data_IF_933250284257
#
_entry.id   IF_933250284257
#
_cell.length_a   1.000
_cell.length_b   1.000
_cell.length_c   1.000
_cell.angle_alpha   90.00
_cell.angle_beta   90.00
_cell.angle_gamma   90.00
#
_symmetry.space_group_name_H-M   'P 1'
#
loop_
_entity.id
_entity.type
_entity.pdbx_description
1 polymer ?
#
# COMPACT_ATOMS: atom_id res chain seq x y z
N UNK A 1 14.58 67.51 22.04
CA UNK A 1 14.18 66.68 20.95
C UNK A 1 13.15 65.66 21.15
N UNK A 2 11.36 66.44 20.71
CA UNK A 2 10.82 66.04 21.54
C UNK A 2 10.06 64.43 21.04
N UNK A 3 9.65 63.55 21.61
CA UNK A 3 9.16 62.25 21.37
C UNK A 3 7.51 62.38 20.71
N UNK A 4 7.34 63.48 20.19
CA UNK A 4 5.81 63.91 19.62
C UNK A 4 6.04 63.89 17.94
N UNK A 5 6.81 63.10 17.33
CA UNK A 5 6.23 63.04 15.82
C UNK A 5 6.37 61.61 15.56
N UNK A 6 5.62 60.57 16.11
CA UNK A 6 5.16 59.43 15.47
C UNK A 6 3.75 59.81 15.07
N UNK A 7 3.48 59.54 13.92
CA UNK A 7 1.71 59.58 13.46
C UNK A 7 1.61 57.54 13.69
N UNK A 8 0.45 57.66 14.83
CA UNK A 8 -0.15 56.65 15.33
C UNK A 8 -1.44 56.31 14.17
N UNK A 9 -1.96 57.54 13.43
CA UNK A 9 -3.02 57.52 12.66
C UNK A 9 -3.23 56.60 11.74
N UNK A 10 -2.21 55.69 11.56
CA UNK A 10 -2.61 54.82 9.84
C UNK A 10 -3.67 53.91 10.28
N UNK A 11 -4.64 53.71 11.09
CA UNK A 11 -5.78 52.84 11.34
C UNK A 11 -6.17 52.42 9.92
N UNK A 12 -5.08 52.29 9.11
CA UNK A 12 -5.21 51.44 7.67
C UNK A 12 -6.68 50.10 7.74
N UNK A 13 -7.44 50.29 7.91
CA UNK A 13 -8.64 49.36 7.72
C UNK A 13 -8.42 48.19 6.93
N UNK A 14 -7.75 47.15 7.97
CA UNK A 14 -8.03 45.82 7.19
C UNK A 14 -9.10 45.38 6.78
N UNK A 15 -9.57 45.79 5.47
CA UNK A 15 -10.82 44.86 4.38
C UNK A 15 -9.96 44.01 4.70
N UNK A 16 -10.68 42.83 6.03
CA UNK A 16 -11.11 41.15 5.63
C UNK A 16 -11.41 40.94 3.96
N UNK A 17 -10.57 40.66 3.36
CA UNK A 17 -10.37 40.34 1.89
C UNK A 17 -11.47 39.10 2.59
N UNK A 18 -12.74 38.82 2.49
CA UNK A 18 -13.08 37.37 2.73
C UNK A 18 -13.39 37.09 0.58
N UNK A 19 -11.96 36.61 0.58
CA UNK A 19 -11.62 35.95 -0.53
C UNK A 19 -12.45 34.62 -0.54
N UNK A 20 -13.47 34.54 -1.51
CA UNK A 20 -14.25 33.67 -1.96
C UNK A 20 -13.24 32.40 -1.84
N UNK A 21 -13.15 31.54 -1.18
CA UNK A 21 -12.36 30.21 -1.77
C UNK A 21 -13.14 29.66 -2.62
N UNK A 22 -12.60 30.04 -4.14
CA UNK A 22 -13.09 29.01 -5.26
C UNK A 22 -12.29 27.99 -5.12
N UNK A 23 -13.36 26.78 -4.65
CA UNK A 23 -12.97 25.29 -4.99
C UNK A 23 -12.19 25.38 -6.16
N UNK A 24 -11.13 25.26 -6.24
CA UNK A 24 -10.21 24.89 -7.09
C UNK A 24 -10.27 23.35 -7.47
N UNK A 25 -11.15 22.97 -8.21
CA UNK A 25 -11.27 21.48 -8.51
C UNK A 25 -9.65 21.20 -9.02
N UNK A 26 -8.94 21.27 -8.42
CA UNK A 26 -7.72 20.63 -9.52
C UNK A 26 -7.66 18.69 -10.26
N UNK A 27 -8.07 18.53 -11.02
CA UNK A 27 -8.35 17.64 -11.57
C UNK A 27 -6.62 16.72 -11.03
N UNK A 28 -6.79 15.82 -10.63
CA UNK A 28 -5.86 15.08 -9.68
C UNK A 28 -4.61 14.52 -11.40
N UNK A 29 -3.17 14.91 -11.22
CA UNK A 29 -2.18 14.72 -11.84
C UNK A 29 -2.34 13.02 -12.20
N UNK A 30 -2.27 12.68 -12.74
CA UNK A 30 -1.80 10.67 -13.11
C UNK A 30 -0.21 10.48 -12.66
N UNK A 31 -0.14 10.01 -11.94
CA UNK A 31 0.95 9.12 -11.59
C UNK A 31 1.51 7.82 -12.39
N UNK A 32 2.14 7.63 -12.37
CA UNK A 32 2.81 6.68 -13.37
C UNK A 32 2.16 5.09 -13.44
N UNK A 33 2.31 4.81 -12.27
CA UNK A 33 1.68 3.24 -11.86
C UNK A 33 -0.05 3.26 -12.42
N UNK A 34 -0.67 4.34 -11.78
CA UNK A 34 -2.19 4.47 -12.12
C UNK A 34 -2.62 4.87 -13.50
N UNK A 35 -1.65 4.85 -13.99
CA UNK A 35 -1.79 5.53 -15.26
C UNK A 35 -1.61 4.09 -16.22
N UNK A 36 -0.38 3.33 -16.20
CA UNK A 36 -0.40 1.90 -16.49
C UNK A 36 -1.89 1.26 -16.34
N UNK A 37 -2.03 1.23 -14.89
CA UNK A 37 -3.21 0.13 -14.40
C UNK A 37 -4.68 0.42 -15.05
N UNK A 38 -5.06 1.91 -15.73
CA UNK A 38 -5.58 2.54 -16.30
C UNK A 38 -5.90 2.04 -17.50
N UNK A 39 -4.51 1.89 -18.16
CA UNK A 39 -4.24 2.05 -19.44
C UNK A 39 -4.70 -0.04 -19.49
N UNK A 40 -4.51 -0.57 -18.73
CA UNK A 40 -4.04 -2.08 -19.01
C UNK A 40 -5.99 -2.33 -18.56
N UNK A 41 -6.41 -1.91 -17.97
CA UNK A 41 -7.83 -2.35 -17.37
C UNK A 41 -8.77 -2.33 -18.58
N UNK A 42 -8.20 -0.94 -19.38
CA UNK A 42 -9.08 -0.42 -20.64
C UNK A 42 -8.93 -1.52 -22.00
N UNK A 43 -7.60 -1.47 -21.93
CA UNK A 43 -7.33 -2.04 -23.24
C UNK A 43 -7.56 -3.58 -22.82
N UNK A 44 -7.78 -4.55 -22.00
CA UNK A 44 -8.30 -5.83 -21.79
C UNK A 44 -9.68 -5.89 -21.85
N UNK A 45 -10.61 -4.96 -21.15
CA UNK A 45 -11.95 -4.55 -21.04
C UNK A 45 -12.25 -4.64 -23.02
N UNK A 46 -11.77 -3.37 -23.74
CA UNK A 46 -11.96 -3.28 -25.21
C UNK A 46 -11.71 -4.20 -26.07
N UNK A 47 -10.42 -5.41 -25.65
CA UNK A 47 -9.81 -6.34 -26.87
C UNK A 47 -11.14 -7.43 -26.40
N UNK A 48 -11.29 -7.94 -25.32
CA UNK A 48 -12.66 -8.48 -24.75
C UNK A 48 -13.89 -8.60 -25.67
N UNK A 49 -14.52 -7.29 -25.43
CA UNK A 49 -15.49 -6.73 -26.15
C UNK A 49 -15.54 -6.62 -27.40
N UNK A 50 -14.38 -6.09 -28.10
CA UNK A 50 -14.09 -6.29 -29.65
C UNK A 50 -14.09 -7.53 -30.70
N UNK A 51 -13.36 -8.38 -29.67
CA UNK A 51 -13.12 -9.69 -30.09
C UNK A 51 -13.96 -11.07 -28.71
N UNK A 52 -15.55 -11.34 -29.16
CA UNK A 52 -16.39 -12.45 -28.21
C UNK A 52 -15.27 -13.52 -27.86
N UNK A 53 -14.78 -14.50 -28.36
CA UNK A 53 -14.08 -15.29 -28.18
C UNK A 53 -12.79 -15.21 -27.11
N UNK A 54 -12.31 -14.46 -27.56
CA UNK A 54 -11.44 -13.82 -26.42
C UNK A 54 -11.82 -13.44 -24.74
N UNK A 55 -12.83 -12.46 -25.04
CA UNK A 55 -13.64 -11.92 -24.05
C UNK A 55 -14.23 -13.20 -23.20
N UNK A 56 -14.85 -14.22 -23.73
CA UNK A 56 -15.01 -15.41 -23.24
C UNK A 56 -13.79 -16.15 -22.31
N UNK A 57 -12.97 -16.29 -23.33
CA UNK A 57 -11.50 -17.37 -22.65
C UNK A 57 -10.81 -16.28 -21.67
N UNK A 58 -11.05 -14.65 -21.56
CA UNK A 58 -10.50 -14.22 -20.32
C UNK A 58 -11.06 -14.51 -19.14
N UNK A 59 -12.26 -14.86 -19.17
CA UNK A 59 -12.97 -14.41 -17.60
C UNK A 59 -12.95 -16.00 -17.16
N UNK A 60 -12.94 -16.66 -18.41
CA UNK A 60 -12.71 -18.03 -18.22
C UNK A 60 -11.69 -18.46 -17.74
N UNK A 61 -10.41 -18.28 -17.98
CA UNK A 61 -8.95 -18.66 -17.38
C UNK A 61 -8.43 -17.51 -15.82
N UNK A 62 -9.12 -16.03 -15.98
CA UNK A 62 -8.63 -15.39 -15.23
C UNK A 62 -9.72 -14.60 -13.74
N UNK A 63 -10.96 -14.77 -14.02
CA UNK A 63 -11.85 -14.57 -12.95
C UNK A 63 -11.90 -16.18 -12.00
N UNK A 64 -12.30 -15.30 -10.26
CA UNK A 64 -12.54 -16.41 -9.85
C UNK A 64 -13.59 -16.98 -10.12
N UNK A 65 -13.95 -17.99 -10.14
CA UNK A 65 -15.20 -18.87 -10.31
C UNK A 65 -15.59 -19.99 -9.49
N UNK A 66 -15.77 -20.03 -8.46
CA UNK A 66 -15.93 -20.82 -7.31
C UNK A 66 -16.84 -21.87 -7.37
N UNK A 67 -17.32 -22.12 -8.23
CA UNK A 67 -18.24 -23.09 -9.06
C UNK A 67 -17.10 -24.20 -9.80
N UNK A 68 -16.01 -23.71 -10.42
CA UNK A 68 -14.95 -24.53 -10.93
C UNK A 68 -14.10 -25.03 -9.97
N UNK A 69 -13.69 -26.27 -10.10
CA UNK A 69 -12.78 -27.01 -9.19
C UNK A 69 -11.29 -25.90 -9.35
N UNK A 70 -11.19 -25.84 -10.56
CA UNK A 70 -9.86 -25.11 -11.28
C UNK A 70 -9.69 -24.22 -10.26
N UNK A 71 -10.55 -23.22 -10.12
CA UNK A 71 -10.04 -21.75 -9.11
C UNK A 71 -9.61 -22.01 -7.65
N UNK A 72 -9.56 -23.19 -7.37
CA UNK A 72 -8.67 -23.68 -5.96
C UNK A 72 -6.81 -24.08 -6.24
N UNK A 73 -7.06 -24.91 -7.72
CA UNK A 73 -5.78 -24.61 -7.62
C UNK A 73 -4.98 -23.70 -8.53
N UNK A 74 -5.26 -22.31 -9.11
CA UNK A 74 -5.06 -21.77 -9.84
C UNK A 74 -5.19 -19.93 -8.84
N UNK A 75 -3.41 -20.05 -8.38
CA UNK A 75 -3.54 -18.82 -7.59
C UNK A 75 -3.66 -17.70 -8.10
N UNK A 76 -2.75 -17.35 -9.75
CA UNK A 76 -3.19 -16.72 -10.24
C UNK A 76 -4.47 -15.41 -10.63
N UNK A 77 -5.61 -16.45 -10.37
CA UNK A 77 -6.58 -16.09 -10.85
C UNK A 77 -7.12 -15.11 -9.41
N UNK A 78 -6.06 -14.71 -7.87
CA UNK A 78 -5.93 -13.67 -6.98
C UNK A 78 -5.64 -12.62 -7.25
N UNK A 79 -5.41 -12.54 -8.35
CA UNK A 79 -4.25 -11.28 -8.96
C UNK A 79 -5.35 -11.27 -9.97
N UNK A 80 -5.35 -12.03 -11.12
CA UNK A 80 -5.66 -11.06 -12.69
C UNK A 80 -7.09 -10.96 -12.78
N UNK A 81 -7.93 -11.27 -11.70
CA UNK A 81 -9.29 -11.11 -11.81
C UNK A 81 -9.91 -9.60 -11.59
N UNK A 82 -8.69 -8.93 -11.18
CA UNK A 82 -8.79 -7.57 -10.69
C UNK A 82 -8.69 -6.51 -12.41
N UNK A 83 -8.11 -7.38 -13.33
CA UNK A 83 -7.97 -6.60 -14.32
C UNK A 83 -9.81 -6.87 -15.22
N UNK A 84 -10.33 -7.70 -15.03
CA UNK A 84 -11.63 -8.31 -15.66
C UNK A 84 -13.09 -7.38 -15.51
N UNK A 85 -13.54 -6.76 -16.33
CA UNK A 85 -14.29 -5.98 -15.97
C UNK A 85 -15.93 -6.67 -16.51
N UNK A 86 -17.02 -6.59 -16.29
CA UNK A 86 -18.03 -7.95 -17.30
C UNK A 86 -19.33 -6.41 -17.57
N UNK A 87 -19.26 -5.36 -17.28
CA UNK A 87 -19.60 -4.04 -18.56
C UNK A 87 -19.24 -3.00 -18.06
N UNK A 88 -19.37 -1.84 -19.47
CA UNK A 88 -19.14 -0.85 -19.44
C UNK A 88 -19.13 0.14 -18.23
N UNK A 89 -20.46 -0.05 -17.58
CA UNK A 89 -20.41 1.40 -16.24
C UNK A 89 -19.76 0.53 -15.47
N UNK A 90 -19.10 -0.90 -15.24
CA UNK A 90 -18.50 -1.40 -14.23
C UNK A 90 -16.57 -0.73 -14.41
N UNK A 91 -16.73 -1.03 -15.45
CA UNK A 91 -15.08 -0.63 -15.77
C UNK A 91 -15.09 0.99 -15.68
N UNK A 92 -15.63 1.76 -15.84
CA UNK A 92 -16.32 3.34 -16.15
C UNK A 92 -16.28 3.90 -14.47
N UNK A 93 -16.63 3.03 -13.83
CA UNK A 93 -16.46 3.51 -12.21
C UNK A 93 -15.63 3.35 -11.82
N UNK A 94 -14.76 1.51 -11.89
CA UNK A 94 -13.52 1.18 -11.45
C UNK A 94 -12.50 2.35 -11.70
N UNK A 95 -12.53 2.64 -12.95
CA UNK A 95 -11.28 3.78 -13.64
C UNK A 95 -11.91 5.09 -13.04
N UNK A 96 -12.92 5.35 -12.63
CA UNK A 96 -13.27 6.66 -12.30
C UNK A 96 -12.44 6.65 -10.48
N UNK A 97 -12.58 5.40 -10.15
CA UNK A 97 -12.42 5.52 -8.37
C UNK A 97 -10.57 5.29 -8.59
N UNK A 98 -10.00 4.97 -9.70
CA UNK A 98 -8.58 4.76 -9.56
C UNK A 98 -7.83 6.41 -9.96
N UNK A 99 -8.44 6.58 -10.83
CA UNK A 99 -8.08 8.11 -11.20
C UNK A 99 -8.33 8.77 -10.24
N UNK A 100 -9.43 8.89 -8.75
CA UNK A 100 -9.45 9.93 -8.00
C UNK A 100 -7.98 9.92 -6.73
N UNK A 101 -8.11 8.47 -6.93
CA UNK A 101 -8.22 7.85 -5.24
C UNK A 101 -6.60 7.26 -5.35
N UNK A 102 -6.02 6.82 -6.59
CA UNK A 102 -5.27 6.38 -6.77
C UNK A 102 -3.69 7.16 -6.47
N UNK A 103 -3.35 8.36 -7.30
CA UNK A 103 -2.35 8.61 -7.63
C UNK A 103 -2.09 9.78 -5.89
N UNK A 104 -3.19 10.16 -5.21
CA UNK A 104 -2.53 10.58 -3.75
C UNK A 104 -2.18 9.68 -3.16
N UNK A 105 -2.57 8.18 -3.37
CA UNK A 105 -1.41 7.15 -2.22
C UNK A 105 0.02 7.00 -3.16
N UNK A 106 -0.49 6.77 -4.42
CA UNK A 106 1.20 6.98 -5.17
C UNK A 106 2.27 7.60 -5.27
N UNK A 107 1.74 8.86 -4.90
CA UNK A 107 2.48 10.14 -4.75
C UNK A 107 2.93 9.87 -3.11
N UNK A 108 2.09 9.18 -2.06
CA UNK A 108 2.69 9.57 -0.67
C UNK A 108 3.53 7.85 -0.61
N UNK A 109 3.43 7.33 -1.50
CA UNK A 109 4.30 5.68 -1.03
C UNK A 109 5.50 5.67 -2.12
N UNK A 110 4.81 6.37 -3.54
CA UNK A 110 6.38 5.60 -4.59
C UNK A 110 5.20 4.91 -5.34
N UNK A 111 5.94 4.80 -6.54
CA UNK A 111 4.61 3.65 -7.23
C UNK A 111 4.76 1.76 -6.67
N UNK A 112 5.92 1.78 -6.66
CA UNK A 112 6.61 0.27 -5.95
C UNK A 112 5.54 0.12 -5.02
N UNK A 113 5.60 0.32 -3.82
CA UNK A 113 4.50 0.51 -2.86
C UNK A 113 3.38 0.54 -2.80
N UNK A 114 3.13 1.00 -3.88
CA UNK A 114 1.21 1.49 -4.14
C UNK A 114 0.67 0.36 -5.23
N UNK A 115 1.78 0.07 -6.21
CA UNK A 115 1.26 -1.36 -6.93
C UNK A 115 1.30 -2.73 -5.51
N UNK A 116 2.00 -2.76 -5.10
CA UNK A 116 2.15 -4.36 -3.83
C UNK A 116 0.66 -4.11 -3.31
N UNK A 117 0.62 -2.69 -2.74
CA UNK A 117 -0.59 -2.41 -1.63
C UNK A 117 -1.69 -2.52 -2.43
N UNK A 118 -1.93 -2.41 -3.90
CA UNK A 118 -3.09 -2.23 -4.76
C UNK A 118 -3.50 -3.90 -5.08
N UNK A 119 -2.78 -4.34 -5.50
CA UNK A 119 -2.82 -5.91 -5.73
C UNK A 119 -3.45 -6.60 -4.36
N UNK A 120 -2.10 -6.25 -3.68
CA UNK A 120 -2.80 -7.10 -1.96
C UNK A 120 -3.70 -6.90 -1.15
N UNK A 121 -4.21 -5.64 -1.74
CA UNK A 121 -5.98 -5.41 -1.14
C UNK A 121 -7.13 -6.30 -2.39
N UNK A 122 -6.71 -6.30 -3.16
CA UNK A 122 -7.42 -7.04 -4.56
C UNK A 122 -6.83 -8.58 -4.24
N UNK A 123 -6.18 -8.95 -3.59
CA UNK A 123 -5.94 -10.45 -3.08
C UNK A 123 -6.75 -10.64 -1.87
N UNK A 124 -6.52 -9.87 -0.62
CA UNK A 124 -7.45 -9.53 0.28
C UNK A 124 -8.75 -10.16 0.26
N UNK A 125 -9.53 -8.97 -1.16
CA UNK A 125 -10.72 -8.96 -1.52
C UNK A 125 -11.38 -10.27 -2.28
N UNK A 126 -10.90 -11.03 -2.99
CA UNK A 126 -11.01 -12.15 -3.91
C UNK A 126 -11.34 -13.42 -2.68
N UNK A 127 -10.10 -13.57 -1.79
CA UNK A 127 -9.84 -14.43 -0.39
C UNK A 127 -11.19 -13.90 0.34
N UNK A 128 -11.56 -13.11 0.41
CA UNK A 128 -12.83 -12.87 1.75
C UNK A 128 -14.36 -13.84 0.75
N UNK A 129 -14.34 -12.76 -0.25
CA UNK A 129 -15.40 -13.49 -0.77
C UNK A 129 -15.34 -14.86 -1.04
N UNK A 130 -14.16 -15.66 -1.40
CA UNK A 130 -13.85 -17.11 -1.57
C UNK A 130 -14.33 -17.73 0.14
N UNK A 131 -13.92 -17.24 1.40
CA UNK A 131 -14.43 -17.38 2.61
C UNK A 131 -15.73 -17.39 2.67
N UNK A 132 -16.38 -15.69 2.76
CA UNK A 132 -18.01 -16.08 2.73
C UNK A 132 -18.83 -16.87 1.79
N UNK A 133 -18.28 -16.99 0.86
CA UNK A 133 -19.25 -17.91 0.02
C UNK A 133 -19.07 -19.76 0.36
N UNK A 134 -17.58 -19.96 0.88
CA UNK A 134 -17.75 -21.19 1.56
C UNK A 134 -18.39 -21.22 3.07
N UNK A 135 -18.38 -20.36 3.72
CA UNK A 135 -19.32 -20.47 4.67
C UNK A 135 -20.55 -20.33 4.64
N UNK A 136 -21.25 -20.14 3.21
CA UNK A 136 -22.98 -19.92 2.99
C UNK A 136 -23.30 -18.36 3.51
N UNK A 137 -22.43 -17.64 3.46
CA UNK A 137 -23.11 -15.94 3.56
C UNK A 137 -23.52 -15.73 2.20
N UNK A 138 -22.27 -15.76 0.90
CA UNK A 138 -22.57 -14.89 -0.23
C UNK A 138 -22.94 -16.69 -1.22
N UNK A 139 -23.56 -16.24 -2.36
CA UNK A 139 -23.92 -17.28 -3.63
C UNK A 139 -22.41 -17.40 -4.25
N UNK A 140 -22.30 -18.67 -4.53
CA UNK A 140 -21.31 -18.83 -5.70
C UNK A 140 -21.36 -18.04 -7.25
N UNK A 141 -21.43 -17.43 -7.33
CA UNK A 141 -20.52 -16.43 -8.96
C UNK A 141 -19.56 -15.81 -8.98
N UNK A 142 -19.03 -15.76 -10.45
CA UNK A 142 -17.70 -15.77 -11.19
C UNK A 142 -17.37 -13.89 -10.16
N UNK A 143 -16.29 -13.92 -9.44
CA UNK A 143 -15.82 -12.22 -9.35
C UNK A 143 -15.06 -11.89 -10.00
N UNK A 144 -14.85 -10.68 -10.40
CA UNK A 144 -14.31 -10.00 -11.50
C UNK A 144 -14.26 -8.38 -11.12
N UNK A 145 -13.28 -7.73 -11.50
CA UNK A 145 -13.31 -6.39 -11.30
C UNK A 145 -12.17 -5.73 -10.34
N UNK A 146 -11.77 -4.59 -10.67
CA UNK A 146 -10.82 -3.87 -9.63
C UNK A 146 -11.16 -3.38 -8.27
N UNK A 147 -12.60 -3.19 -8.05
CA UNK A 147 -12.96 -2.16 -7.28
C UNK A 147 -12.46 -2.82 -5.41
N UNK A 148 -12.50 -4.04 -5.13
CA UNK A 148 -11.82 -4.90 -4.18
C UNK A 148 -10.39 -3.83 -3.73
N UNK A 149 -9.59 -3.57 -4.78
CA UNK A 149 -8.32 -2.93 -4.65
C UNK A 149 -9.00 -1.52 -4.38
N UNK A 150 -9.46 -1.16 -5.49
CA UNK A 150 -9.88 0.36 -5.54
C UNK A 150 -10.74 0.82 -3.70
N UNK A 151 -11.51 0.30 -3.48
CA UNK A 151 -11.81 0.28 -2.07
C UNK A 151 -10.42 0.08 -1.08
N UNK A 152 -9.71 -0.52 -1.06
CA UNK A 152 -8.37 -0.63 -0.34
C UNK A 152 -7.97 0.71 -0.27
N UNK A 153 -7.66 1.27 -1.30
CA UNK A 153 -7.00 2.35 -1.43
C UNK A 153 -8.00 3.53 -0.95
N UNK A 154 -9.19 3.42 -1.66
CA UNK A 154 -10.18 4.50 -0.60
C UNK A 154 -10.20 4.38 0.77
N UNK A 155 -10.28 3.25 1.39
CA UNK A 155 -10.14 2.98 2.60
C UNK A 155 -8.50 3.50 3.51
N UNK A 156 -7.74 3.20 3.32
CA UNK A 156 -6.34 3.64 2.89
C UNK A 156 -6.11 5.53 2.84
N UNK A 157 -6.64 5.91 2.11
CA UNK A 157 -6.81 7.82 1.87
C UNK A 157 -7.54 8.10 2.73
N UNK A 158 -8.71 7.50 3.44
CA UNK A 158 -10.13 7.78 4.32
C UNK A 158 -8.98 7.92 5.30
N UNK A 159 -8.12 6.77 6.04
CA UNK A 159 -7.44 7.01 7.52
C UNK A 159 -6.58 7.87 7.26
N UNK A 160 -5.56 8.24 6.27
CA UNK A 160 -4.19 9.16 6.22
C UNK A 160 -4.37 10.60 5.77
N UNK A 161 -5.72 10.65 4.94
CA UNK A 161 -6.25 11.83 4.28
C UNK A 161 -7.49 12.43 4.77
N UNK A 162 -8.36 12.18 5.93
CA UNK A 162 -9.67 12.26 6.32
C UNK A 162 -10.40 13.53 5.69
N UNK A 163 -9.90 14.53 5.47
CA UNK A 163 -10.16 15.93 5.67
C UNK A 163 -10.14 16.25 4.01
N UNK A 164 -9.88 15.24 3.10
CA UNK A 164 -10.15 15.61 1.50
C UNK A 164 -11.12 15.44 1.58
N UNK A 165 -11.94 16.49 0.41
CA UNK A 165 -12.95 16.72 -0.13
C UNK A 165 -12.98 15.68 -1.15
N UNK A 166 -14.28 15.07 -1.35
CA UNK A 166 -14.38 14.23 -2.92
C UNK A 166 -15.59 14.08 -3.13
N UNK A 167 -15.79 14.44 -4.74
CA UNK A 167 -16.60 14.61 -5.41
C UNK A 167 -17.59 13.14 -5.71
N UNK A 168 -18.77 12.62 -4.99
CA UNK A 168 -19.44 11.71 -4.99
C UNK A 168 -20.68 12.22 -5.64
N UNK A 169 -20.69 11.55 -7.22
CA UNK A 169 -21.74 11.94 -8.31
C UNK A 169 -21.50 13.40 -8.59
N UNK A 170 -22.65 14.74 -7.60
CA UNK A 170 -22.48 15.72 -7.85
C UNK A 170 -22.50 16.22 -6.53
N UNK A 171 -22.09 15.46 -5.22
CA UNK A 171 -22.12 16.04 -3.84
C UNK A 171 -20.80 16.14 -3.45
N UNK A 172 -19.65 16.95 -2.92
CA UNK A 172 -19.06 17.03 -2.06
C UNK A 172 -19.06 16.77 -0.78
N UNK A 173 -18.23 15.87 -0.20
CA UNK A 173 -18.17 15.14 0.84
C UNK A 173 -16.88 14.23 1.37
N UNK A 174 -16.37 14.23 2.60
CA UNK A 174 -15.28 13.88 3.05
C UNK A 174 -14.99 12.31 3.03
N UNK A 175 -13.93 12.83 2.08
CA UNK A 175 -13.75 11.04 2.02
C UNK A 175 -13.66 9.50 3.21
N UNK A 176 -13.46 9.95 4.46
CA UNK A 176 -13.95 8.99 5.09
C UNK A 176 -15.49 9.15 5.14
N UNK A 177 -16.35 10.01 5.18
CA UNK A 177 -17.32 9.87 5.34
C UNK A 177 -18.38 8.70 4.03
N UNK A 178 -17.37 8.89 2.56
CA UNK A 178 -17.28 7.80 1.70
C UNK A 178 -17.40 6.71 1.80
N UNK A 179 -16.24 6.40 2.14
CA UNK A 179 -15.51 5.37 2.69
C UNK A 179 -16.96 4.49 3.57
N UNK A 180 -17.18 5.19 4.90
CA UNK A 180 -18.09 4.88 5.91
C UNK A 180 -19.31 4.17 5.59
N UNK A 181 -20.08 5.30 4.37
CA UNK A 181 -21.28 5.21 3.68
C UNK A 181 -21.23 3.88 3.05
N UNK A 182 -19.86 3.75 1.82
CA UNK A 182 -19.70 2.39 1.05
C UNK A 182 -19.66 0.92 1.59
N UNK A 183 -18.90 1.45 2.94
CA UNK A 183 -18.96 -0.06 3.79
C UNK A 183 -20.18 -0.20 4.33
N UNK A 184 -21.06 0.71 4.90
CA UNK A 184 -22.22 0.31 5.85
C UNK A 184 -23.10 -0.24 3.97
N UNK A 185 -23.39 0.25 2.97
CA UNK A 185 -23.78 0.30 2.35
C UNK A 185 -23.74 -1.54 2.05
N UNK A 186 -22.33 -1.71 1.65
CA UNK A 186 -22.05 -3.15 1.26
C UNK A 186 -22.44 -4.10 2.45
N UNK A 187 -22.69 -3.93 4.02
CA UNK A 187 -23.00 -4.59 4.62
C UNK A 187 -24.15 -4.75 4.96
N UNK A 188 -25.11 -3.64 4.69
CA UNK A 188 -26.53 -4.10 4.47
C UNK A 188 -27.18 -4.79 2.86
N UNK A 189 -26.32 -4.81 1.79
CA UNK A 189 -26.62 -5.41 0.68
C UNK A 189 -26.73 -6.78 1.39
N UNK A 190 -25.14 -7.70 1.76
CA UNK A 190 -25.04 -8.58 2.19
C UNK A 190 -25.84 -9.30 2.93
N UNK A 191 -26.73 -7.98 3.83
CA UNK A 191 -27.57 -8.85 5.01
C UNK A 191 -28.57 -9.00 4.03
N UNK A 192 -29.22 -8.18 3.39
CA UNK A 192 -30.04 -8.09 2.80
C UNK A 192 -30.05 -9.51 1.59
N UNK A 193 -29.09 -9.90 1.10
CA UNK A 193 -28.91 -11.45 0.31
C UNK A 193 -29.24 -10.37 -1.39
N UNK A 194 -28.70 -9.36 -1.21
CA UNK A 194 -28.50 -8.86 -2.41
C UNK A 194 -27.81 -9.27 -3.57
N UNK A 195 -28.55 -8.76 -5.09
CA UNK A 195 -28.06 -9.92 -6.10
C UNK A 195 -26.46 -9.71 -6.39
N UNK A 196 -25.35 -8.36 -5.77
CA UNK A 196 -23.88 -8.28 -5.64
C UNK A 196 -23.51 -8.52 -4.46
N UNK A 197 -24.39 -9.71 -3.32
CA UNK A 197 -23.58 -9.46 -2.50
C UNK A 197 -22.04 -10.63 -2.38
N UNK A 198 -22.01 -10.99 -3.35
CA UNK A 198 -20.45 -11.70 -3.29
C UNK A 198 -19.04 -10.91 -3.72
N UNK A 199 -19.79 -9.57 -4.67
CA UNK A 199 -18.99 -8.50 -4.94
C UNK A 199 -18.57 -7.74 -3.96
N UNK A 200 -19.83 -7.43 -2.85
CA UNK A 200 -19.83 -6.62 -1.96
C UNK A 200 -19.19 -7.19 -0.81
N UNK A 201 -18.99 -8.47 -0.53
CA UNK A 201 -18.39 -9.39 0.53
C UNK A 201 -16.52 -8.89 0.04
N UNK A 202 -16.24 -9.20 -1.63
CA UNK A 202 -14.85 -8.88 -2.30
C UNK A 202 -14.66 -7.04 -1.54
N UNK A 203 -15.56 -6.32 -1.65
CA UNK A 203 -15.29 -5.14 -1.25
C UNK A 203 -14.90 -4.22 -0.33
N UNK A 204 -15.33 -5.18 0.86
CA UNK A 204 -15.61 -4.86 2.50
C UNK A 204 -13.99 -5.47 2.98
N UNK A 205 -13.85 -6.98 1.85
CA UNK A 205 -12.79 -7.36 2.05
C UNK A 205 -11.32 -6.18 2.07
N UNK A 206 -11.55 -6.13 0.95
CA UNK A 206 -10.33 -5.09 0.14
C UNK A 206 -10.44 -4.15 0.85
N UNK A 207 -11.01 -2.97 1.73
CA UNK A 207 -11.43 -2.09 2.42
C UNK A 207 -10.88 -2.57 3.96
N UNK A 208 -10.98 -3.62 4.82
CA UNK A 208 -10.47 -3.87 5.31
C UNK A 208 -9.11 -3.94 5.28
N UNK A 209 -8.81 -4.93 4.39
CA UNK A 209 -7.20 -4.82 4.21
C UNK A 209 -6.64 -3.52 3.85
N UNK A 210 -6.96 -2.85 2.96
CA UNK A 210 -6.57 -1.39 3.22
C UNK A 210 -6.38 -0.40 4.15
N UNK A 211 -7.64 -0.32 5.70
CA UNK A 211 -7.93 0.14 6.41
C UNK A 211 -6.31 -0.52 7.65
N UNK A 212 -6.51 -2.04 7.84
CA UNK A 212 -5.41 -2.66 8.79
C UNK A 212 -3.94 -2.74 8.06
N UNK A 213 -3.97 -2.82 6.76
CA UNK A 213 -2.33 -1.85 6.35
C UNK A 213 -2.09 -1.07 7.21
N UNK A 214 -2.99 0.21 7.10
CA UNK A 214 -2.35 1.47 7.49
C UNK A 214 -2.18 1.58 8.77
N UNK A 215 -3.53 0.97 9.90
CA UNK A 215 -3.37 0.99 11.16
C UNK A 215 -2.40 0.11 11.42
N UNK A 216 -1.84 -1.26 11.06
CA UNK A 216 -0.67 -2.29 11.50
C UNK A 216 0.93 -1.84 11.44
N UNK A 217 0.68 -0.48 9.82
CA UNK A 217 1.85 -0.36 9.36
C UNK A 217 3.14 0.37 10.65
N UNK A 218 2.30 1.37 11.41
CA UNK A 218 3.62 2.11 12.49
C UNK A 218 4.26 0.90 13.76
N UNK A 219 3.26 -0.45 13.52
CA UNK A 219 3.96 -1.18 14.54
C UNK A 219 4.93 -2.28 13.87
N UNK A 220 4.88 -2.98 12.48
CA UNK A 220 5.51 -3.17 11.98
C UNK A 220 6.64 -2.40 11.48
N UNK A 221 6.55 -1.04 11.21
CA UNK A 221 7.94 -0.28 11.40
C UNK A 221 8.65 -0.16 12.83
N UNK A 222 8.10 -0.16 13.79
CA UNK A 222 8.42 -0.40 15.54
C UNK A 222 9.23 -1.57 15.36
N UNK A 223 8.54 -2.87 15.14
CA UNK A 223 9.36 -4.14 15.21
C UNK A 223 10.31 -4.20 14.12
N UNK A 224 10.56 -4.06 13.07
CA UNK A 224 11.45 -3.84 12.08
C UNK A 224 12.72 -3.02 12.77
N UNK A 225 12.33 -1.66 13.32
CA UNK A 225 13.46 -0.69 14.24
C UNK A 225 13.69 -1.80 14.70
N UNK A 226 13.44 -2.35 15.87
CA UNK A 226 13.97 -3.43 17.17
C UNK A 226 14.48 -4.33 17.12
N UNK A 227 14.16 -5.12 15.50
CA UNK A 227 14.95 -6.18 14.72
C UNK A 227 16.54 -5.54 14.51
N UNK A 228 16.33 -4.81 13.53
CA UNK A 228 17.43 -4.05 13.67
C UNK A 228 18.37 -3.16 14.27
N UNK A 229 18.04 -2.50 15.48
CA UNK A 229 18.45 -2.60 16.39
C UNK A 229 19.29 -3.87 16.99
N UNK A 230 18.78 -4.80 17.77
CA UNK A 230 19.45 -5.93 18.17
C UNK A 230 20.41 -6.51 17.47
N UNK A 231 20.51 -6.44 16.60
CA UNK A 231 20.89 -7.15 15.35
C UNK A 231 22.29 -6.25 15.14
N UNK A 232 22.20 -4.90 15.52
CA UNK A 232 23.28 -3.83 15.65
C UNK A 232 23.87 -4.09 16.78
N UNK A 233 23.45 -4.23 18.17
CA UNK A 233 24.21 -4.74 19.24
C UNK A 233 24.39 -5.89 19.11
N UNK A 234 24.42 -6.86 18.52
CA UNK A 234 24.99 -8.20 18.61
C UNK A 234 26.78 -7.60 17.65
N UNK A 235 26.11 -7.00 16.57
CA UNK A 235 27.60 -6.81 15.75
C UNK A 235 28.36 -6.00 16.79
N UNK A 236 27.87 -4.96 17.37
CA UNK A 236 28.58 -4.20 17.59
C UNK A 236 29.70 -5.02 19.29
N UNK A 237 28.92 -5.95 19.81
CA UNK A 237 29.54 -6.30 20.72
C UNK A 237 30.58 -8.14 20.34
N UNK A 238 30.09 -8.14 18.96
CA UNK A 238 31.22 -9.07 18.54
C UNK A 238 32.17 -8.64 18.26
N UNK A 239 32.16 -7.44 18.06
CA UNK A 239 33.33 -6.15 17.61
C UNK A 239 34.18 -6.09 18.33
N UNK A 240 33.65 -5.63 19.41
CA UNK A 240 33.93 -4.99 20.68
C UNK A 240 34.89 -6.29 21.19
N UNK A 241 34.71 -7.85 21.37
CA UNK A 241 35.05 -8.90 21.80
C UNK A 241 36.27 -8.89 20.65
N UNK A 242 36.22 -8.64 19.37
CA UNK A 242 37.32 -9.32 18.90
C UNK A 242 38.33 -8.62 18.93
N UNK A 243 38.08 -6.66 19.03
CA UNK A 243 38.99 -6.05 19.43
C UNK A 243 39.68 -6.17 20.62
N UNK A 244 38.97 -6.46 22.02
CA UNK A 244 39.65 -6.74 23.09
C UNK A 244 40.72 -8.47 23.22
N UNK A 245 40.43 -8.74 21.87
CA UNK A 245 41.14 -10.26 21.69
C UNK A 245 42.49 -9.94 21.09
N UNK A 246 42.02 -8.87 19.77
CA UNK A 246 43.40 -8.42 19.01
C UNK A 246 44.28 -8.15 20.58
N UNK A 247 43.64 -6.88 20.74
CA UNK A 247 44.92 -5.90 21.68
C UNK A 247 45.55 -6.95 23.02
N UNK A 248 44.79 -7.70 23.28
CA UNK A 248 45.56 -9.04 24.36
C UNK A 248 46.69 -9.70 23.46
N UNK A 249 46.25 -10.21 22.42
CA UNK A 249 46.97 -10.80 20.89
C UNK A 249 48.57 -9.92 20.80
N UNK A 250 48.30 -9.09 20.20
CA UNK A 250 49.46 -7.95 20.18
C UNK A 250 50.26 -7.33 21.33
N UNK A 251 49.75 -7.21 22.39
CA UNK A 251 50.37 -7.24 23.54
C UNK A 251 51.31 -8.50 24.15
N UNK A 252 50.78 -9.55 23.90
CA UNK A 252 51.58 -10.90 24.02
C UNK A 252 52.46 -10.79 23.07
N UNK A 253 52.60 -10.64 21.31
CA UNK A 253 53.38 -10.30 20.44
C UNK A 253 54.60 -9.82 20.82
N UNK A 254 54.11 -7.92 21.54
CA UNK A 254 55.49 -7.32 22.04
C UNK A 254 56.19 -7.50 22.93
N UNK A 255 55.59 -8.93 23.94
CA UNK A 255 56.39 -8.66 24.85
C UNK A 255 57.39 -10.21 24.82
N UNK A 256 56.94 -11.06 24.32
CA UNK A 256 56.97 -12.71 23.96
C UNK A 256 57.41 -12.75 22.07
N UNK A 257 57.58 -11.52 21.32
CA UNK A 257 57.66 -12.12 19.80
C UNK A 257 56.52 -13.18 19.26
N UNK A 258 56.58 -12.68 17.59
CA UNK A 258 55.50 -13.97 16.66
C UNK A 258 55.54 -15.56 16.83
N UNK A 259 56.95 -15.34 17.41
CA UNK A 259 56.71 -17.18 17.80
C UNK A 259 55.98 -17.58 18.78
N UNK A 260 55.40 -16.88 19.52
CA UNK A 260 54.30 -17.52 20.88
C UNK A 260 53.09 -16.90 20.73
N UNK A 261 53.04 -16.74 19.36
CA UNK A 261 51.76 -16.90 18.64
C UNK A 261 50.98 -18.61 18.42
N UNK A 262 50.13 -18.92 18.80
CA UNK A 262 48.81 -20.48 18.74
C UNK A 262 48.49 -20.20 18.01
N UNK A 263 48.19 -21.12 16.94
CA UNK A 263 47.70 -21.30 15.12
C UNK A 263 45.99 -20.78 15.67
N UNK A 264 45.10 -20.68 17.11
CA UNK A 264 44.01 -19.97 17.47
C UNK A 264 44.36 -18.67 16.82
N UNK A 265 45.35 -18.01 18.22
CA UNK A 265 45.69 -16.24 17.50
C UNK A 265 45.45 -15.80 16.50
N UNK A 266 46.63 -16.96 15.76
CA UNK A 266 46.41 -16.44 14.30
C UNK A 266 45.28 -16.52 13.09
N UNK A 267 44.48 -16.93 13.81
CA UNK A 267 43.26 -17.16 12.80
C UNK A 267 42.16 -16.03 13.33
N UNK A 268 42.37 -15.49 14.92
CA UNK A 268 41.55 -14.33 15.36
C UNK A 268 42.26 -13.21 14.66
N UNK A 269 43.60 -13.33 14.84
CA UNK A 269 44.28 -11.88 13.73
C UNK A 269 43.80 -11.71 11.87
N UNK A 270 43.57 -12.72 11.31
CA UNK A 270 43.71 -13.05 10.28
C UNK A 270 41.93 -12.21 10.10
N UNK A 271 41.31 -13.19 11.10
CA UNK A 271 39.96 -12.47 10.71
C UNK A 271 39.31 -11.43 11.15
N UNK A 272 40.06 -10.66 12.64
CA UNK A 272 40.23 -9.20 12.56
C UNK A 272 40.82 -8.30 11.51
N UNK A 273 41.88 -8.95 10.46
CA UNK A 273 42.16 -8.12 8.83
C UNK A 273 41.51 -7.89 8.10
N UNK A 274 40.50 -9.15 7.80
CA UNK A 274 39.62 -8.91 6.97
C UNK A 274 38.57 -8.46 7.35
N UNK A 275 38.02 -8.51 8.45
CA UNK A 275 37.08 -7.25 8.63
C UNK A 275 37.10 -6.02 8.64
N UNK A 276 38.68 -5.61 8.95
CA UNK A 276 39.00 -4.11 8.55
C UNK A 276 39.08 -3.55 7.37
N UNK A 277 39.58 -4.90 6.31
CA UNK A 277 39.84 -4.52 4.85
C UNK A 277 38.15 -4.46 4.10
N UNK A 278 37.24 -5.06 4.55
CA UNK A 278 35.40 -4.99 4.39
C UNK A 278 35.28 -3.79 4.61
N UNK A 279 35.65 -3.72 6.21
CA UNK A 279 35.01 -2.05 6.20
C UNK A 279 35.15 -0.58 5.25
N UNK A 280 36.50 -0.83 4.91
CA UNK A 280 37.43 0.00 4.35
C UNK A 280 36.69 0.27 2.68
N UNK A 281 35.96 -0.84 2.38
CA UNK A 281 35.48 -1.13 1.00
C UNK A 281 34.27 -0.60 0.87
N UNK A 282 33.30 -0.33 1.96
CA UNK A 282 32.11 -0.07 2.07
C UNK A 282 31.93 1.74 2.27
#
# INVERSE_FOLDING_TARGET
MGLHDRDYSQAGSRRQYFGSSQMRFNLPQITPVVKWLLIVNTAIFLLGGLIPPLGTSLIGWFSIDPRSWFTAIQPWRLVSYQFLHGNLLHIVLNMIGLFFFGPTLERHWGGRRFIFFYLGCGVVAGLSFLLLMAIGVVGAAPLLGASGAILGVLAACAILFPQVIVLFVIVPMPIRVLAVAMALLYVVNIIAKGQNAGGDAAHLGGMAAGAAYILLLPRLDRLRLKIHAQSWEKQMEESRKLRFEVDRILSKVHRFGLHSLTTREKRILKKATQEEIRRQQL
#
